data_IF_373578085986
#
_entry.id   IF_373578085986
#
_cell.length_a   1.000
_cell.length_b   1.000
_cell.length_c   1.000
_cell.angle_alpha   90.00
_cell.angle_beta   90.00
_cell.angle_gamma   90.00
#
_symmetry.space_group_name_H-M   'P 1'
#
loop_
_entity.id
_entity.type
_entity.pdbx_description
1 polymer ?
#
# COMPACT_ATOMS: atom_id res chain seq x y z
N UNK A 1 7.80 -15.82 -3.57
CA UNK A 1 6.86 -14.60 -2.97
C UNK A 1 7.64 -13.19 -3.62
N UNK A 2 7.12 -12.87 -4.77
CA UNK A 2 7.21 -11.46 -4.92
C UNK A 2 6.34 -10.57 -5.07
N UNK A 3 6.31 -9.35 -4.19
CA UNK A 3 5.47 -8.42 -3.84
C UNK A 3 4.45 -8.45 -3.42
N UNK A 4 4.33 -9.45 -2.12
CA UNK A 4 3.23 -9.49 -1.11
C UNK A 4 4.27 -9.17 0.10
N UNK A 5 2.92 -7.98 1.27
CA UNK A 5 3.59 -7.91 2.27
C UNK A 5 3.71 -8.88 3.07
N UNK A 6 4.47 -9.04 4.04
CA UNK A 6 4.72 -10.46 4.60
C UNK A 6 3.77 -10.33 5.80
N UNK A 7 3.43 -9.30 6.22
CA UNK A 7 2.77 -9.06 7.69
C UNK A 7 0.65 -8.59 7.22
N UNK A 8 0.50 -8.36 6.31
CA UNK A 8 -0.96 -8.26 5.82
C UNK A 8 -1.41 -9.18 4.57
N UNK A 9 -0.44 -9.31 3.91
CA UNK A 9 -0.71 -9.98 2.33
C UNK A 9 -1.20 -9.14 1.26
N UNK A 10 -1.06 -8.00 1.58
CA UNK A 10 -1.48 -6.70 0.50
C UNK A 10 -0.48 -7.09 -0.47
N UNK A 11 -1.76 -7.18 -1.60
CA UNK A 11 -1.09 -7.77 -2.84
C UNK A 11 -0.97 -6.61 -4.20
N UNK A 12 -0.58 -6.46 -5.30
CA UNK A 12 -1.29 -5.65 -6.04
C UNK A 12 -2.50 -5.97 -6.53
N UNK A 13 -3.35 -4.79 -7.15
CA UNK A 13 -4.60 -4.75 -7.49
C UNK A 13 -4.80 -4.62 -8.84
N UNK A 14 -5.78 -5.25 -9.47
CA UNK A 14 -6.24 -4.15 -10.77
C UNK A 14 -7.19 -3.08 -10.61
N UNK A 15 -7.41 -2.56 -11.36
CA UNK A 15 -8.63 -1.31 -11.51
C UNK A 15 -7.94 -0.60 -13.02
N UNK A 16 -8.93 0.51 -12.82
CA UNK A 16 -8.63 1.58 -13.97
C UNK A 16 -8.75 2.63 -13.60
N UNK A 17 -8.17 3.99 -14.63
CA UNK A 17 -7.91 5.34 -14.37
C UNK A 17 -9.12 5.58 -15.41
N UNK A 18 -9.62 7.11 -14.82
CA UNK A 18 -10.49 7.73 -15.81
C UNK A 18 -10.20 9.54 -15.11
N UNK A 19 -10.24 10.02 -16.18
CA UNK A 19 -9.69 11.33 -15.92
C UNK A 19 -10.17 12.55 -16.83
N UNK A 20 -10.79 13.30 -16.12
CA UNK A 20 -12.12 14.12 -17.30
C UNK A 20 -11.09 15.26 -17.17
N UNK A 21 -11.61 16.13 -18.59
CA UNK A 21 -10.97 17.87 -18.49
C UNK A 21 -11.56 18.20 -17.77
N UNK A 22 -11.09 19.49 -17.35
CA UNK A 22 -11.79 20.79 -16.12
C UNK A 22 -13.20 21.27 -16.78
N UNK A 23 -14.18 20.94 -16.17
CA UNK A 23 -15.16 21.52 -16.57
C UNK A 23 -16.39 20.74 -16.93
N UNK A 24 -16.12 19.22 -16.74
CA UNK A 24 -17.04 18.39 -17.16
C UNK A 24 -18.07 17.99 -16.32
N UNK A 25 -18.03 19.07 -15.23
CA UNK A 25 -18.92 19.05 -13.46
C UNK A 25 -20.81 18.87 -13.79
N UNK A 26 -20.98 18.58 -15.27
CA UNK A 26 -21.99 19.11 -15.27
C UNK A 26 -23.01 17.82 -15.83
N UNK A 27 -22.28 16.27 -15.35
CA UNK A 27 -22.84 14.94 -15.28
C UNK A 27 -22.82 15.03 -17.20
N UNK A 28 -23.20 15.74 -18.05
CA UNK A 28 -23.15 15.12 -19.17
C UNK A 28 -22.11 14.88 -20.22
N UNK A 29 -21.16 14.72 -19.01
CA UNK A 29 -19.93 14.20 -19.67
C UNK A 29 -18.89 13.17 -18.88
N UNK A 30 -19.71 12.49 -18.07
CA UNK A 30 -19.16 11.67 -17.03
C UNK A 30 -18.90 10.39 -17.53
N UNK A 31 -19.15 9.64 -18.68
CA UNK A 31 -19.28 8.27 -19.36
C UNK A 31 -18.08 8.33 -20.25
N UNK A 32 -17.74 9.90 -21.07
CA UNK A 32 -17.33 9.79 -22.24
C UNK A 32 -15.88 9.61 -22.65
N UNK A 33 -15.29 9.51 -20.92
CA UNK A 33 -14.03 8.63 -20.83
C UNK A 33 -13.58 7.46 -21.01
N UNK A 34 -13.09 6.65 -21.77
CA UNK A 34 -12.49 5.28 -21.77
C UNK A 34 -11.70 4.81 -20.80
N UNK A 35 -12.35 4.44 -19.78
CA UNK A 35 -11.27 3.39 -18.64
C UNK A 35 -10.08 2.77 -19.23
N UNK A 36 -8.69 3.47 -18.48
CA UNK A 36 -7.19 2.98 -18.69
C UNK A 36 -7.16 1.98 -17.76
N UNK A 37 -7.15 0.33 -17.85
CA UNK A 37 -6.69 -0.41 -17.40
C UNK A 37 -5.30 -0.11 -16.44
N UNK A 38 -4.92 -0.30 -15.16
CA UNK A 38 -3.65 0.12 -14.61
C UNK A 38 -3.51 -1.23 -13.56
N UNK A 39 -2.52 -1.52 -13.43
CA UNK A 39 -1.97 -2.43 -12.01
C UNK A 39 -1.26 -0.63 -10.66
N UNK A 40 -2.46 -1.19 -9.62
CA UNK A 40 -1.84 -0.80 -8.61
C UNK A 40 -1.02 -1.71 -7.20
N UNK A 41 0.08 -1.24 -7.69
CA UNK A 41 1.47 -1.87 -6.96
C UNK A 41 1.30 -0.87 -5.62
N UNK A 42 1.48 -2.17 -4.29
CA UNK A 42 1.60 -2.00 -3.22
C UNK A 42 2.69 -1.57 -3.21
N UNK A 43 3.53 -0.29 -2.16
CA UNK A 43 4.50 0.14 -1.62
C UNK A 43 5.12 -0.55 -0.72
N UNK A 44 5.81 -1.65 -1.00
CA UNK A 44 6.57 -2.33 -0.26
C UNK A 44 7.98 -2.00 -0.44
N UNK A 45 8.33 -2.07 0.99
CA UNK A 45 10.06 -1.70 1.29
C UNK A 45 10.65 -3.14 2.13
N UNK A 46 11.89 -3.12 1.93
CA UNK A 46 12.64 -3.90 2.82
C UNK A 46 12.82 -3.76 4.59
N UNK A 47 12.24 -4.25 5.09
CA UNK A 47 12.34 -4.12 6.37
C UNK A 47 12.97 -5.27 7.36
N UNK A 48 13.40 -4.65 8.03
CA UNK A 48 13.89 -6.13 9.34
C UNK A 48 12.98 -6.47 10.00
N UNK A 49 12.72 -7.33 10.78
CA UNK A 49 11.37 -8.34 11.82
C UNK A 49 11.87 -9.38 12.34
N UNK A 50 12.03 -9.19 13.64
CA UNK A 50 12.13 -10.61 14.24
C UNK A 50 11.13 -11.48 14.15
N UNK A 51 11.34 -12.79 13.48
CA UNK A 51 10.26 -13.83 13.49
C UNK A 51 10.94 -14.69 14.45
N UNK A 52 10.24 -15.82 15.17
CA UNK A 52 10.17 -16.60 15.95
C UNK A 52 12.23 -15.97 16.31
N UNK A 53 12.08 -14.88 17.02
CA UNK A 53 13.28 -14.60 18.11
C UNK A 53 14.18 -13.63 16.75
N UNK A 54 14.66 -14.68 15.40
CA UNK A 54 15.30 -14.14 14.64
C UNK A 54 15.20 -13.35 13.83
N UNK A 55 16.52 -12.24 13.98
CA UNK A 55 16.04 -11.30 12.50
C UNK A 55 15.99 -11.27 11.47
N UNK A 56 15.17 -11.10 10.54
CA UNK A 56 14.70 -11.52 9.16
C UNK A 56 14.22 -9.97 8.04
N UNK A 57 15.05 -10.03 7.16
CA UNK A 57 14.56 -9.05 6.02
C UNK A 57 13.63 -9.49 5.59
N UNK A 58 12.64 -8.74 5.45
CA UNK A 58 10.94 -9.00 4.97
C UNK A 58 10.37 -8.01 3.80
N UNK A 59 8.99 -8.46 3.03
CA UNK A 59 9.30 -7.04 2.83
C UNK A 59 7.92 -6.70 2.84
N UNK A 60 7.74 -5.57 3.42
CA UNK A 60 6.24 -5.00 4.21
C UNK A 60 5.84 -3.43 3.75
N UNK A 61 4.77 -3.43 3.59
CA UNK A 61 4.11 -2.32 3.19
C UNK A 61 4.84 -1.18 4.14
N UNK A 62 4.14 0.22 3.42
CA UNK A 62 4.62 1.61 4.16
C UNK A 62 3.79 1.40 5.93
N UNK A 63 2.32 1.39 5.22
CA UNK A 63 1.74 1.19 6.45
C UNK A 63 1.92 -0.16 7.81
N UNK A 64 2.51 -1.15 7.34
CA UNK A 64 3.25 -1.90 8.11
C UNK A 64 4.29 -1.38 9.23
N UNK A 65 4.90 -0.90 8.25
CA UNK A 65 5.94 -0.35 8.96
C UNK A 65 6.03 0.33 9.65
N UNK A 66 4.64 2.10 9.45
CA UNK A 66 4.66 2.65 9.99
C UNK A 66 3.88 2.53 11.72
N UNK A 67 3.21 1.04 11.46
CA UNK A 67 2.36 0.37 12.72
C UNK A 67 3.44 0.08 13.43
N UNK A 68 4.73 -0.57 12.49
CA UNK A 68 5.73 -1.49 13.78
C UNK A 68 6.13 -0.45 14.79
N UNK A 69 6.85 0.93 14.13
CA UNK A 69 7.45 1.88 14.66
C UNK A 69 7.00 2.63 15.73
N UNK A 70 5.66 3.22 15.63
CA UNK A 70 4.64 3.53 16.03
C UNK A 70 4.60 2.68 17.00
N UNK A 71 4.77 1.38 17.23
CA UNK A 71 4.37 -0.06 18.21
C UNK A 71 5.66 0.17 19.38
N UNK A 72 6.76 0.25 18.72
CA UNK A 72 8.35 0.29 19.15
C UNK A 72 8.55 1.37 19.97
N UNK A 73 8.15 2.34 19.74
CA UNK A 73 8.56 3.78 20.47
C UNK A 73 7.31 3.81 21.47
N UNK A 74 6.08 3.15 21.03
CA UNK A 74 5.08 3.22 22.41
C UNK A 74 5.64 2.31 23.82
N UNK A 75 6.16 1.07 22.96
CA UNK A 75 6.96 0.31 23.83
C UNK A 75 7.61 0.72 24.84
N UNK A 76 8.86 1.47 24.37
CA UNK A 76 9.64 2.56 24.98
C UNK A 76 9.13 3.46 25.92
N UNK A 77 8.29 4.09 25.52
CA UNK A 77 7.17 5.50 26.76
C UNK A 77 6.53 4.79 28.02
N UNK A 78 6.24 3.12 27.63
CA UNK A 78 6.00 2.46 28.74
C UNK A 78 7.33 1.50 29.41
N UNK A 79 8.12 1.68 29.19
CA UNK A 79 9.02 0.52 29.92
C UNK A 79 9.73 1.93 30.67
#
# INVERSE_FOLDING_TARGET
MANVCFNCGKKAVFGSSQKHRRGVAGKRWKNRVTPTPRLFRVNLQPFSIKVGGKPTRAMLCAKCIKRKKFDASREYLTA
#
